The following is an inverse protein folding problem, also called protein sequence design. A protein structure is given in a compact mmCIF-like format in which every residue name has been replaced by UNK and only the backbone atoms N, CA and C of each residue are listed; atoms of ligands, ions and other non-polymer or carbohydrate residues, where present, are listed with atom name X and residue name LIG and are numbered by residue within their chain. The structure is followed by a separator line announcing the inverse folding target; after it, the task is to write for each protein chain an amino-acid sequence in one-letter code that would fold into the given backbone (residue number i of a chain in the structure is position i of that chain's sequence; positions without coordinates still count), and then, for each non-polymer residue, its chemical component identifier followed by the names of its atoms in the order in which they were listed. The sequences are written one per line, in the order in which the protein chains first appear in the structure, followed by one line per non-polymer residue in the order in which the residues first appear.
data_IF_862876660912
#
_entry.id   IF_862876660912
#
_cell.length_a   1.000
_cell.length_b   1.000
_cell.length_c   1.000
_cell.angle_alpha   90.00
_cell.angle_beta   90.00
_cell.angle_gamma   90.00
#
_symmetry.space_group_name_H-M   'P 1'
#
loop_
_entity.id
_entity.type
_entity.pdbx_description
1 polymer ?
#
# COMPACT_ATOMS: atom_id res chain seq x y z
N UNK A 1 -10.99 -37.77 8.31
CA UNK A 1 -11.69 -36.94 8.01
C UNK A 1 -10.85 -35.43 8.52
N UNK A 2 -9.86 -34.80 7.95
CA UNK A 2 -9.12 -34.06 8.72
C UNK A 2 -9.88 -32.25 8.54
N UNK A 3 -10.25 -32.10 9.68
CA UNK A 3 -11.04 -30.81 9.77
C UNK A 3 -9.93 -29.82 9.41
N UNK A 4 -10.50 -29.13 8.18
CA UNK A 4 -9.81 -27.94 7.77
C UNK A 4 -9.48 -27.36 8.37
N UNK A 5 -8.76 -26.72 9.36
CA UNK A 5 -8.82 -25.24 10.56
C UNK A 5 -9.35 -24.16 9.85
N UNK A 6 -10.20 -23.40 10.24
CA UNK A 6 -10.62 -21.98 9.75
C UNK A 6 -9.98 -20.87 9.02
N UNK A 7 -10.32 -20.59 8.32
CA UNK A 7 -9.57 -19.51 7.21
C UNK A 7 -8.44 -18.97 8.36
N UNK A 8 -9.44 -18.30 9.19
CA UNK A 8 -8.75 -17.18 10.24
C UNK A 8 -8.20 -17.67 11.36
N UNK A 9 -7.26 -18.76 11.15
CA UNK A 9 -7.01 -19.93 12.42
C UNK A 9 -5.02 -19.98 11.57
N UNK A 10 -4.77 -19.30 10.34
CA UNK A 10 -4.09 -19.30 9.81
C UNK A 10 -2.64 -18.17 9.45
N UNK A 11 -1.59 -18.38 9.24
CA UNK A 11 -0.67 -17.54 9.79
C UNK A 11 -0.81 -16.37 8.23
N UNK A 12 -0.94 -14.97 8.45
CA UNK A 12 -1.61 -13.98 6.92
C UNK A 12 -1.05 -14.34 5.79
N UNK A 13 0.31 -14.67 5.70
CA UNK A 13 0.85 -15.61 4.55
C UNK A 13 0.51 -16.51 3.93
N UNK A 14 0.19 -17.47 4.67
CA UNK A 14 -0.33 -18.81 4.47
C UNK A 14 -2.05 -18.70 3.69
N UNK A 15 -2.81 -17.61 4.34
CA UNK A 15 -4.07 -17.32 3.81
C UNK A 15 -3.75 -16.81 2.20
N UNK A 16 -2.90 -15.09 2.25
CA UNK A 16 -2.47 -14.70 1.32
C UNK A 16 -2.15 -15.92 0.20
N UNK A 17 -0.99 -16.47 0.05
CA UNK A 17 -0.93 -17.63 -0.77
C UNK A 17 -1.26 -18.42 -1.15
N UNK A 18 -2.87 -18.54 -0.41
CA UNK A 18 -3.65 -20.03 -0.93
C UNK A 18 -4.85 -18.80 -1.38
N UNK A 19 -5.56 -17.60 -1.74
CA UNK A 19 -6.51 -17.38 -1.76
C UNK A 19 -6.48 -16.36 -2.42
N UNK A 20 -4.95 -15.91 -2.90
CA UNK A 20 -4.63 -14.56 -3.73
C UNK A 20 -3.54 -15.32 -5.08
N UNK A 21 -4.11 -15.08 -6.26
CA UNK A 21 -3.41 -15.15 -7.34
C UNK A 21 -2.13 -14.05 -7.33
N UNK A 22 -1.12 -15.14 -8.22
CA UNK A 22 0.27 -13.68 -7.92
C UNK A 22 0.14 -13.03 -9.06
N UNK A 23 0.62 -11.87 -8.59
CA UNK A 23 0.49 -10.41 -9.15
C UNK A 23 -0.77 -9.84 -8.93
N UNK A 24 -1.68 -10.18 -8.17
CA UNK A 24 -2.57 -9.26 -7.48
C UNK A 24 -2.04 -8.07 -6.87
N UNK A 25 -2.89 -7.27 -7.21
CA UNK A 25 -2.55 -5.88 -6.33
C UNK A 25 -3.38 -5.97 -4.59
N UNK A 26 -2.30 -5.18 -3.57
CA UNK A 26 -3.05 -4.84 -2.54
C UNK A 26 -3.33 -3.29 -2.55
N UNK A 27 -5.19 -2.87 -2.25
CA UNK A 27 -5.23 -1.46 -2.07
C UNK A 27 -6.19 -0.79 -0.92
N UNK A 28 -6.15 0.28 -0.61
CA UNK A 28 -7.37 0.25 0.44
C UNK A 28 -8.49 1.49 -0.14
N UNK A 29 -8.58 1.48 -1.71
CA UNK A 29 -9.39 1.84 -2.58
C UNK A 29 -10.22 1.04 -3.28
N UNK A 30 -11.75 1.04 -3.19
CA UNK A 30 -12.29 0.02 -4.28
C UNK A 30 -12.72 0.90 -5.63
N UNK A 31 -12.19 1.96 -5.82
CA UNK A 31 -12.47 2.46 -7.16
C UNK A 31 -10.86 1.87 -8.09
N UNK A 32 -10.02 1.84 -7.32
CA UNK A 32 -8.85 1.39 -8.11
C UNK A 32 -8.81 -0.85 -7.76
N UNK A 33 -9.62 -1.55 -7.37
CA UNK A 33 -9.52 -2.94 -6.84
C UNK A 33 -10.08 -3.16 -8.19
N UNK A 34 -9.50 -4.13 -8.71
CA UNK A 34 -9.81 -5.43 -9.83
C UNK A 34 -10.23 -6.93 -9.22
N UNK A 35 -10.88 -6.93 -10.12
CA UNK A 35 -11.30 -8.72 -9.66
C UNK A 35 -10.10 -10.03 -9.22
N UNK A 36 -9.87 -10.26 -7.86
CA UNK A 36 -8.80 -10.96 -7.73
C UNK A 36 -7.40 -9.98 -6.84
N UNK A 37 -7.63 -9.13 -6.76
CA UNK A 37 -6.95 -7.86 -5.49
C UNK A 37 -7.59 -8.27 -4.34
N UNK A 38 -6.51 -7.69 -3.58
CA UNK A 38 -6.60 -7.65 -1.78
C UNK A 38 -7.37 -6.26 -1.67
N UNK A 39 -7.99 -6.55 -0.97
CA UNK A 39 -8.77 -5.07 -0.19
C UNK A 39 -7.81 -4.66 1.30
N UNK A 40 -7.36 -3.81 1.37
CA UNK A 40 -7.27 -3.77 3.17
C UNK A 40 -8.39 -2.44 3.43
N UNK A 41 -9.34 -2.79 4.81
CA UNK A 41 -10.31 -2.06 4.85
C UNK A 41 -9.69 -1.75 6.39
N UNK A 42 -9.65 -0.49 6.39
CA UNK A 42 -9.24 0.55 7.90
C UNK A 42 -9.53 1.67 8.02
N UNK A 43 -10.04 2.33 9.07
CA UNK A 43 -10.40 3.68 9.10
C UNK A 43 -8.65 4.24 8.89
N UNK A 44 -8.70 5.02 7.84
CA UNK A 44 -8.00 6.37 7.54
C UNK A 44 -7.97 7.49 8.15
N UNK A 45 -6.88 8.20 8.04
CA UNK A 45 -7.20 9.92 8.53
C UNK A 45 -6.52 10.05 10.06
N UNK A 46 -6.76 11.05 10.62
CA UNK A 46 -6.50 11.58 12.13
C UNK A 46 -7.67 11.87 12.78
N UNK A 47 -7.82 12.27 13.78
CA UNK A 47 -8.86 12.48 14.59
C UNK A 47 -9.70 13.62 14.27
N UNK A 48 -9.06 14.49 12.98
CA UNK A 48 -10.25 15.42 12.79
C UNK A 48 -10.61 15.22 11.56
N UNK A 49 -9.76 14.10 10.77
CA UNK A 49 -10.71 13.79 9.69
C UNK A 49 -10.05 12.64 9.44
N UNK A 50 -11.56 11.48 9.67
CA UNK A 50 -11.04 10.09 9.18
C UNK A 50 -12.03 9.53 8.09
N UNK A 51 -11.79 8.94 7.47
CA UNK A 51 -12.53 7.92 6.44
C UNK A 51 -12.81 6.78 7.44
N UNK A 52 -13.84 5.91 6.98
CA UNK A 52 -13.58 4.47 7.32
C UNK A 52 -13.60 3.69 6.08
N UNK A 53 -12.49 3.19 5.82
CA UNK A 53 -12.49 2.36 4.55
C UNK A 53 -13.05 0.67 4.77
N UNK A 54 -13.67 0.50 5.66
CA UNK A 54 -13.88 -0.90 6.31
C UNK A 54 -16.33 -0.44 5.57
N UNK A 55 -16.43 0.82 5.24
CA UNK A 55 -17.83 1.11 4.89
C UNK A 55 -17.68 0.72 3.26
N UNK A 56 -16.85 0.05 2.80
CA UNK A 56 -16.74 0.24 1.18
C UNK A 56 -16.16 -1.49 0.95
N UNK A 57 -16.25 -2.34 2.13
CA UNK A 57 -15.88 -4.08 2.24
C UNK A 57 -17.05 -4.93 1.35
N UNK A 58 -18.39 -4.75 1.49
CA UNK A 58 -19.43 -5.03 0.51
C UNK A 58 -19.17 -4.69 -1.44
N UNK A 59 -18.99 -3.45 -1.49
CA UNK A 59 -18.34 -2.99 -2.49
C UNK A 59 -17.29 -3.95 -3.19
N UNK A 60 -15.95 -3.92 -2.31
CA UNK A 60 -14.88 -4.75 -2.58
C UNK A 60 -15.59 -6.03 -2.56
N UNK A 61 -15.90 -6.83 -2.03
CA UNK A 61 -16.34 -8.42 -2.48
C UNK A 61 -17.65 -8.00 -3.80
N UNK A 62 -18.29 -7.25 -3.80
CA UNK A 62 -18.75 -6.78 -5.21
C UNK A 62 -17.74 -7.01 -6.18
N UNK A 63 -17.03 -6.63 -5.89
CA UNK A 63 -15.75 -6.04 -7.19
C UNK A 63 -15.08 -7.41 -7.46
N UNK A 64 -15.56 -8.38 -6.92
CA UNK A 64 -14.65 -9.75 -6.75
C UNK A 64 -13.17 -9.35 -5.87
N UNK A 65 -13.11 -8.94 -5.23
CA UNK A 65 -11.81 -8.66 -4.26
C UNK A 65 -11.36 -10.26 -3.88
N UNK A 66 -10.29 -11.22 -4.09
CA UNK A 66 -9.89 -12.15 -3.87
C UNK A 66 -10.23 -12.34 -2.00
N UNK A 67 -9.48 -11.47 -1.40
CA UNK A 67 -9.49 -11.41 0.29
C UNK A 67 -9.51 -10.06 0.24
N UNK A 68 -10.42 -9.54 1.32
CA UNK A 68 -10.55 -8.38 2.13
C UNK A 68 -9.79 -8.52 3.63
N UNK A 69 -8.43 -7.57 3.41
CA UNK A 69 -8.12 -7.77 5.05
C UNK A 69 -8.77 -6.44 6.16
N UNK A 70 -9.18 -6.61 6.91
CA UNK A 70 -10.18 -5.12 7.70
C UNK A 70 -9.77 -5.55 9.24
N UNK A 71 -9.78 -4.31 9.74
CA UNK A 71 -9.27 -3.94 11.26
C UNK A 71 -10.82 -4.04 12.08
N UNK A 72 -11.14 -5.06 13.06
CA UNK A 72 -12.10 -5.46 13.78
C UNK A 72 -12.52 -4.82 14.64
N UNK A 73 -11.33 -3.71 15.37
CA UNK A 73 -11.93 -3.20 16.21
C UNK A 73 -13.19 -2.13 16.32
N UNK A 74 -14.02 -1.59 16.85
CA UNK A 74 -14.83 -0.77 16.49
C UNK A 74 -15.74 -1.15 15.54
N UNK A 75 -16.41 -2.15 14.67
CA UNK A 75 -17.12 -2.74 13.81
C UNK A 75 -18.76 -2.23 14.06
N UNK A 76 -19.54 -1.94 12.92
CA UNK A 76 -21.00 -1.62 13.39
C UNK A 76 -21.54 -3.08 13.50
N UNK A 77 -22.72 -3.54 13.75
CA UNK A 77 -23.48 -4.78 13.73
C UNK A 77 -23.68 -4.89 12.11
N UNK A 78 -23.84 -3.91 11.32
CA UNK A 78 -24.02 -4.47 9.61
C UNK A 78 -22.39 -4.69 9.48
N UNK A 79 -21.61 -3.94 9.17
CA UNK A 79 -20.10 -3.84 9.01
C UNK A 79 -19.78 -5.31 9.47
N UNK A 80 -19.94 -6.00 10.86
CA UNK A 80 -20.17 -7.38 11.14
C UNK A 80 -20.91 -8.51 10.53
N UNK A 81 -21.15 -8.60 10.06
CA UNK A 81 -22.42 -9.20 9.38
C UNK A 81 -22.24 -9.68 7.63
N UNK A 82 -21.22 -7.99 7.31
CA UNK A 82 -20.97 -8.45 5.93
C UNK A 82 -19.34 -9.10 5.92
N UNK A 83 -18.92 -9.04 7.19
CA UNK A 83 -17.33 -10.09 7.62
C UNK A 83 -17.77 -10.78 7.79
N UNK A 84 -18.75 -11.69 7.88
CA UNK A 84 -18.76 -12.75 7.30
C UNK A 84 -18.81 -14.22 6.55
N UNK A 85 -18.47 -12.50 5.39
CA UNK A 85 -18.29 -13.66 3.98
C UNK A 85 -16.41 -14.13 4.71
N UNK A 86 -16.54 -15.18 4.24
CA UNK A 86 -15.24 -16.28 3.98
C UNK A 86 -14.09 -15.60 3.65
N UNK A 87 -13.99 -14.34 2.94
CA UNK A 87 -12.81 -13.79 1.74
C UNK A 87 -12.18 -12.43 3.06
N UNK A 88 -13.23 -12.41 4.07
CA UNK A 88 -13.02 -11.65 5.02
C UNK A 88 -11.83 -11.54 6.26
N UNK A 89 -10.63 -11.46 6.52
CA UNK A 89 -9.83 -11.48 7.49
C UNK A 89 -9.84 -10.72 8.34
N UNK A 90 -9.83 -11.17 9.61
CA UNK A 90 -9.16 -9.74 10.32
C UNK A 90 -8.02 -9.64 10.88
N UNK A 91 -7.81 -8.47 10.81
CA UNK A 91 -5.98 -8.22 11.14
C UNK A 91 -6.01 -6.93 12.02
N UNK A 92 -5.80 -7.48 13.57
CA UNK A 92 -6.11 -6.35 14.47
C UNK A 92 -4.80 -5.17 14.18
N UNK A 93 -4.91 -3.88 14.43
CA UNK A 93 -3.82 -2.67 14.30
C UNK A 93 -3.81 -2.86 12.97
N UNK A 94 -4.51 -2.75 11.74
CA UNK A 94 -4.24 -2.66 10.64
C UNK A 94 -3.51 -1.61 10.01
N UNK A 95 -4.19 -0.58 10.40
CA UNK A 95 -3.41 0.38 9.96
C UNK A 95 -2.19 0.22 9.91
N UNK A 96 -1.77 0.24 11.10
CA UNK A 96 -0.18 0.30 10.97
C UNK A 96 0.81 -0.37 10.60
N UNK A 97 -0.58 -1.80 9.99
CA UNK A 97 0.11 -3.00 9.47
C UNK A 97 0.17 -2.73 8.02
N UNK A 98 -0.20 -1.98 7.33
CA UNK A 98 -0.99 -1.93 6.06
C UNK A 98 0.19 -2.27 5.26
N UNK A 99 1.23 -1.33 5.49
CA UNK A 99 2.49 -1.46 5.21
C UNK A 99 3.45 -2.35 5.01
N UNK A 100 3.84 -2.42 6.22
CA UNK A 100 4.20 -3.78 6.29
C UNK A 100 3.97 -5.64 5.15
N UNK A 101 2.43 -5.49 5.26
CA UNK A 101 2.07 -6.16 4.98
C UNK A 101 2.39 -6.14 3.34
N UNK A 102 1.97 -4.84 2.90
CA UNK A 102 2.50 -4.74 1.96
C UNK A 102 3.61 -4.87 1.05
N UNK A 103 4.40 -4.10 1.91
CA UNK A 103 6.13 -4.65 1.68
C UNK A 103 6.21 -5.78 1.66
N UNK A 104 6.03 -6.88 2.44
CA UNK A 104 6.42 -8.59 2.35
C UNK A 104 5.64 -8.82 0.85
N UNK A 105 4.16 -8.66 0.97
CA UNK A 105 3.72 -8.94 -0.66
C UNK A 105 4.79 -8.58 -1.47
N UNK A 106 5.15 -7.36 -1.91
CA UNK A 106 5.58 -7.22 -3.24
C UNK A 106 7.36 -7.55 -3.20
N UNK A 107 7.99 -8.27 -2.03
CA UNK A 107 8.84 -8.63 -2.13
C UNK A 107 9.91 -7.31 -1.26
N UNK A 108 9.65 -6.90 -0.49
CA UNK A 108 10.04 -5.95 0.00
C UNK A 108 11.20 -4.62 -0.79
N UNK A 109 10.80 -3.98 -1.88
CA UNK A 109 11.65 -3.45 -2.74
C UNK A 109 12.17 -2.89 -2.10
N UNK A 110 11.99 -1.31 -0.78
CA UNK A 110 12.65 -0.50 -0.37
C UNK A 110 13.82 -1.32 0.18
N UNK A 111 14.43 -2.65 0.49
CA UNK A 111 15.36 -2.93 1.01
C UNK A 111 16.61 -2.89 -0.22
N UNK A 112 15.96 -3.09 -1.26
CA UNK A 112 16.78 -3.38 -2.52
C UNK A 112 17.31 -2.21 -3.26
N UNK A 113 16.41 -1.03 -3.26
CA UNK A 113 17.31 0.32 -3.66
C UNK A 113 17.22 1.21 -2.49
N UNK A 114 17.90 2.07 -3.14
CA UNK A 114 17.95 3.08 -2.40
C UNK A 114 16.95 4.26 -2.28
N UNK A 115 16.25 4.57 -0.85
CA UNK A 115 15.01 5.08 -0.89
C UNK A 115 15.20 6.32 0.03
N UNK A 116 15.00 7.52 -1.01
CA UNK A 116 15.22 8.79 -0.01
C UNK A 116 14.21 9.41 -0.33
N UNK A 117 13.87 10.06 1.29
CA UNK A 117 12.56 10.46 1.51
C UNK A 117 12.97 12.16 1.60
N UNK A 118 11.94 13.26 1.27
CA UNK A 118 12.25 14.49 1.67
C UNK A 118 10.75 14.94 2.14
N UNK A 119 11.20 15.81 3.06
CA UNK A 119 9.96 16.15 3.80
C UNK A 119 10.35 18.04 4.32
N UNK A 120 9.54 18.88 4.18
CA UNK A 120 9.34 20.15 4.34
C UNK A 120 8.06 20.92 4.09
N UNK A 121 8.15 22.13 4.22
CA UNK A 121 6.63 23.09 4.23
C UNK A 121 6.84 23.31 2.74
N UNK A 122 8.31 23.56 2.15
CA UNK A 122 8.01 24.32 0.51
C UNK A 122 9.62 22.98 0.07
N UNK A 123 9.65 22.97 -1.56
CA UNK A 123 10.37 22.56 -2.08
C UNK A 123 10.89 20.74 -1.93
N UNK A 124 9.76 20.32 -1.28
CA UNK A 124 9.83 18.78 -1.70
C UNK A 124 10.07 18.47 -3.00
N UNK A 125 8.97 19.08 -4.13
CA UNK A 125 9.38 18.35 -5.12
C UNK A 125 10.54 18.81 -5.75
N UNK A 126 10.78 19.99 -6.08
CA UNK A 126 12.31 20.52 -6.56
C UNK A 126 13.45 19.25 -6.07
N UNK A 127 13.41 19.12 -4.96
CA UNK A 127 14.15 18.80 -3.75
C UNK A 127 14.10 17.15 -4.56
N UNK A 128 13.20 16.70 -4.04
CA UNK A 128 13.06 14.99 -4.64
C UNK A 128 13.29 15.14 -6.12
N UNK A 129 13.04 15.78 -7.68
CA UNK A 129 13.09 15.50 -8.59
C UNK A 129 14.95 15.75 -8.85
N UNK A 130 15.46 16.99 -7.94
CA UNK A 130 17.02 17.13 -8.28
C UNK A 130 17.88 16.01 -7.71
N UNK A 131 17.63 15.65 -6.26
CA UNK A 131 18.02 14.21 -6.19
C UNK A 131 17.72 12.92 -6.86
N UNK A 132 16.64 12.59 -7.47
CA UNK A 132 16.26 11.60 -8.35
C UNK A 132 17.41 11.98 -9.55
N UNK A 133 17.32 13.25 -10.04
CA UNK A 133 18.17 12.98 -11.13
C UNK A 133 19.80 13.08 -11.00
N UNK A 134 20.16 13.83 -10.28
CA UNK A 134 21.63 13.48 -9.37
C UNK A 134 22.19 11.73 -9.33
N UNK A 135 21.48 11.22 -8.90
CA UNK A 135 21.37 9.61 -8.91
C UNK A 135 21.09 8.72 -10.00
N UNK A 136 20.58 9.39 -10.96
CA UNK A 136 20.36 8.93 -12.03
C UNK A 136 21.34 8.82 -13.30
N UNK A 137 21.74 7.75 -13.44
CA UNK A 137 23.21 7.54 -13.86
C UNK A 137 22.97 6.21 -14.88
N UNK A 138 23.53 6.55 -16.21
CA UNK A 138 23.93 5.11 -17.13
C UNK A 138 23.90 3.55 -16.18
N UNK A 139 22.76 2.76 -16.66
CA UNK A 139 22.93 1.73 -15.79
C UNK A 139 22.33 1.55 -14.15
N UNK A 140 22.24 2.96 -14.04
CA UNK A 140 21.40 2.87 -12.75
C UNK A 140 20.22 3.70 -12.31
N UNK A 141 19.11 3.23 -13.31
CA UNK A 141 17.72 4.34 -13.28
C UNK A 141 17.58 4.62 -12.19
N UNK A 142 16.89 6.09 -12.05
CA UNK A 142 16.22 6.64 -10.87
C UNK A 142 15.07 6.85 -11.42
N UNK A 143 14.25 6.90 -10.08
CA UNK A 143 12.93 7.21 -9.89
C UNK A 143 12.29 7.99 -8.93
N UNK A 144 10.87 8.49 -9.05
CA UNK A 144 10.43 9.80 -8.06
C UNK A 144 8.92 9.47 -7.79
N UNK A 145 8.71 9.87 -7.13
CA UNK A 145 7.29 9.88 -5.94
C UNK A 145 6.81 10.58 -5.76
N UNK A 146 6.27 11.39 -5.99
CA UNK A 146 5.53 12.69 -5.22
C UNK A 146 4.60 13.14 -6.06
N UNK A 147 4.29 14.87 -5.70
CA UNK A 147 3.05 15.23 -6.66
C UNK A 147 3.25 15.70 -8.09
N UNK A 148 3.98 15.58 -8.85
CA UNK A 148 4.35 14.93 -10.16
C UNK A 148 3.79 14.35 -10.48
N UNK A 149 3.89 13.19 -9.84
CA UNK A 149 3.73 11.56 -10.51
C UNK A 149 4.86 10.87 -9.82
N UNK A 150 4.63 9.16 -10.26
CA UNK A 150 5.49 8.31 -9.88
C UNK A 150 6.32 8.21 -10.99
N UNK A 151 7.18 6.87 -11.01
CA UNK A 151 8.14 6.19 -12.00
C UNK A 151 9.49 6.87 -12.49
N UNK A 152 10.13 6.25 -13.31
CA UNK A 152 11.41 6.28 -13.62
C UNK A 152 11.36 7.80 -14.23
N UNK A 153 12.46 8.60 -14.09
CA UNK A 153 12.75 10.14 -14.61
C UNK A 153 12.29 9.91 -16.02
N UNK A 154 12.51 9.24 -17.37
CA UNK A 154 12.38 9.38 -17.88
C UNK A 154 10.56 9.04 -18.49
N UNK A 155 9.97 8.54 -17.40
CA UNK A 155 8.46 8.30 -17.53
C UNK A 155 7.64 7.99 -16.53
N UNK A 156 7.44 9.58 -15.94
CA UNK A 156 6.71 10.03 -14.79
C UNK A 156 5.33 9.97 -14.85
N UNK A 157 4.58 9.14 -14.39
CA UNK A 157 2.77 9.26 -14.18
C UNK A 157 2.45 9.61 -13.37
N UNK A 158 1.37 10.79 -13.64
CA UNK A 158 0.35 11.41 -12.63
C UNK A 158 -0.14 10.36 -11.55
N UNK A 159 -0.22 10.52 -10.42
CA UNK A 159 -0.64 9.77 -9.69
C UNK A 159 -1.81 10.51 -8.68
N UNK A 160 -1.95 11.49 -8.80
CA UNK A 160 -3.09 12.12 -7.66
C UNK A 160 -2.35 12.71 -6.34
N UNK A 161 -0.99 12.15 -6.14
CA UNK A 161 -0.93 12.35 -4.28
C UNK A 161 0.49 12.62 -4.41
N UNK A 162 0.61 13.72 -3.79
CA UNK A 162 2.28 13.60 -3.30
C UNK A 162 2.88 12.51 -2.29
N UNK A 163 2.03 12.27 -1.54
CA UNK A 163 2.32 10.53 -1.01
C UNK A 163 1.46 9.98 -1.04
N UNK A 164 1.49 8.29 -1.38
CA UNK A 164 0.58 7.67 -1.57
C UNK A 164 0.24 6.60 -0.20
N UNK A 165 -1.07 6.19 0.19
CA UNK A 165 -1.18 5.42 1.16
C UNK A 165 -0.25 4.56 1.39
N UNK A 166 -0.11 3.55 2.23
CA UNK A 166 0.76 2.66 2.49
C UNK A 166 0.76 1.63 1.58
N UNK A 167 -0.34 0.86 1.02
CA UNK A 167 -0.56 0.07 0.05
C UNK A 167 -0.02 -0.01 -1.17
N UNK A 168 -0.40 1.53 -1.65
CA UNK A 168 -0.30 1.88 -2.54
C UNK A 168 1.41 2.27 -3.00
N UNK A 169 1.73 2.67 -1.77
CA UNK A 169 3.39 2.96 -1.68
C UNK A 169 3.90 1.82 -2.16
N UNK A 170 3.76 0.56 -1.30
CA UNK A 170 4.71 -0.37 -1.58
C UNK A 170 4.59 -0.36 -3.20
N UNK A 171 3.05 -1.21 -3.44
CA UNK A 171 2.92 -1.18 -4.92
C UNK A 171 4.00 -0.69 -5.84
N UNK A 172 3.96 0.69 -5.95
CA UNK A 172 4.77 1.43 -6.24
C UNK A 172 6.18 1.69 -6.60
N UNK A 173 6.51 1.13 -5.17
CA UNK A 173 7.93 0.79 -5.21
C UNK A 173 8.16 -0.63 -5.58
N UNK A 174 7.59 -1.42 -5.69
CA UNK A 174 7.24 -2.73 -6.55
C UNK A 174 7.74 -2.67 -8.22
N UNK A 175 7.08 -2.05 -8.19
CA UNK A 175 6.97 -1.60 -10.09
C UNK A 175 8.05 -1.12 -10.52
N UNK A 176 8.02 -0.34 -9.58
CA UNK A 176 9.58 0.75 -10.31
C UNK A 176 10.97 -0.48 -10.12
N UNK A 177 10.72 -0.99 -8.48
CA UNK A 177 11.77 -2.21 -8.91
C UNK A 177 12.02 -2.62 -10.10
N UNK A 178 10.69 -3.28 -9.85
CA UNK A 178 10.78 -4.66 -11.51
C UNK A 178 10.97 -3.77 -12.65
N UNK A 179 11.16 -2.32 -13.02
CA UNK A 179 11.30 -1.47 -13.78
C UNK A 179 13.00 -1.23 -13.89
N UNK A 180 13.65 -1.64 -13.37
CA UNK A 180 15.10 -1.72 -13.20
C UNK A 180 15.80 -0.44 -12.27
N UNK A 181 14.65 0.64 -11.47
CA UNK A 181 15.34 1.19 -11.19
C UNK A 181 16.06 0.91 -9.61
N UNK A 182 17.54 1.27 -9.50
CA UNK A 182 18.08 1.29 -8.15
C UNK A 182 18.05 2.48 -7.24
N UNK A 183 17.14 3.05 -7.13
CA UNK A 183 16.83 4.47 -6.69
C UNK A 183 15.95 5.27 -6.55
N UNK A 184 15.32 5.82 -5.45
CA UNK A 184 14.07 6.36 -5.66
C UNK A 184 13.99 7.54 -4.58
N UNK A 185 13.89 8.92 -5.20
CA UNK A 185 13.57 9.74 -4.49
C UNK A 185 12.14 9.76 -3.86
N UNK A 186 11.82 10.38 -2.91
CA UNK A 186 10.11 10.78 -2.63
C UNK A 186 10.19 11.61 -1.89
N UNK A 187 8.57 12.25 -2.11
CA UNK A 187 8.30 13.04 -1.33
C UNK A 187 7.48 12.64 -0.01
N UNK A 188 8.00 12.69 0.69
CA UNK A 188 7.21 12.71 2.22
C UNK A 188 6.17 14.03 2.87
N UNK A 189 5.06 13.79 2.82
CA UNK A 189 4.39 15.02 3.71
C UNK A 189 4.20 14.72 5.03
N UNK A 190 4.07 15.95 5.88
CA UNK A 190 3.67 15.63 7.44
C UNK A 190 2.36 14.81 7.49
N UNK A 191 1.02 15.15 6.82
CA UNK A 191 0.55 13.87 6.80
C UNK A 191 0.67 12.71 6.16
N UNK A 192 1.42 12.34 5.46
CA UNK A 192 1.85 11.05 5.16
C UNK A 192 2.93 10.46 6.47
N UNK A 193 3.66 11.36 7.41
CA UNK A 193 4.00 10.59 8.40
C UNK A 193 2.73 10.76 9.62
N UNK A 194 2.14 11.08 9.91
CA UNK A 194 0.92 11.02 11.00
C UNK A 194 -0.15 10.02 10.68
N UNK A 195 0.12 9.74 8.93
CA UNK A 195 -1.16 8.64 8.95
C UNK A 195 -0.05 7.58 9.09
N UNK A 196 1.02 7.44 8.86
CA UNK A 196 1.77 5.88 9.14
C UNK A 196 2.16 4.96 7.40
N UNK A 197 1.68 6.37 6.45
CA UNK A 197 1.64 6.13 5.18
C UNK A 197 3.16 5.35 4.46
N UNK A 198 4.07 5.81 5.19
CA UNK A 198 5.17 5.40 5.03
C UNK A 198 5.57 4.04 6.13
N UNK A 199 5.07 3.36 6.50
CA UNK A 199 5.12 2.20 6.94
C UNK A 199 5.53 0.76 6.22
N UNK A 200 6.51 0.00 6.41
CA UNK A 200 7.37 -0.58 5.75
C UNK A 200 8.37 -0.37 4.21
N UNK A 201 8.61 1.18 4.48
CA UNK A 201 9.37 1.73 4.06
C UNK A 201 10.70 1.63 4.51
N UNK A 202 12.01 1.38 4.01
CA UNK A 202 13.24 1.18 4.70
C UNK A 202 13.38 2.85 4.02
N UNK A 203 13.97 3.98 4.59
CA UNK A 203 14.46 5.47 4.03
C UNK A 203 16.14 5.07 4.31
N UNK A 204 17.04 5.61 3.11
CA UNK A 204 18.52 5.68 3.86
C UNK A 204 18.45 6.73 4.19
#
# INVERSE_FOLDING_TARGET
MNAMLPVNALPLEIILQKLVKAGANMTSDTRALQAGDVMMAYPVGNQRQCTDNRLFIADALSKGASVVLYEPAGLSAELQAICLDQRCVPVKDLANQAGVIASHWYGEPSQTMRVIGVTGTNGKTSVAQWVAQALNQKNQPSAMIGTLGAGLLDHVVPTGFTTPDAPQLQSLLGRIKNQGATSVAMEVSSHALDQGRIHGTHLD
#
